data_IF_648279623468
#
_entry.id   IF_648279623468
#
_cell.length_a   1.000
_cell.length_b   1.000
_cell.length_c   1.000
_cell.angle_alpha   90.00
_cell.angle_beta   90.00
_cell.angle_gamma   90.00
#
_symmetry.space_group_name_H-M   'P 1'
#
loop_
_entity.id
_entity.type
_entity.pdbx_description
1 polymer ?
#
# COMPACT_ATOMS: atom_id res chain seq x y z
N UNK A 1 -2.10 26.94 0.32
CA UNK A 1 -1.57 27.43 -1.17
C UNK A 1 -1.47 25.87 -1.61
N UNK A 2 -0.52 25.74 -0.95
CA UNK A 2 0.48 24.56 -1.50
C UNK A 2 -0.32 23.33 -1.98
N UNK A 3 -1.04 23.18 -1.00
CA UNK A 3 -1.59 21.39 -0.63
C UNK A 3 -2.59 22.06 -1.88
N UNK A 4 -3.99 23.31 -1.68
CA UNK A 4 -4.92 23.28 -2.78
C UNK A 4 -4.17 22.97 -4.35
N UNK A 5 -3.04 23.45 -4.48
CA UNK A 5 -1.87 23.55 -5.43
C UNK A 5 -2.18 21.66 -6.12
N UNK A 6 -1.56 21.18 -5.10
CA UNK A 6 -1.16 19.69 -5.27
C UNK A 6 -2.57 19.06 -5.96
N UNK A 7 -3.84 19.15 -4.56
CA UNK A 7 -5.04 18.46 -4.90
C UNK A 7 -5.76 18.87 -6.42
N UNK A 8 -5.35 20.11 -6.74
CA UNK A 8 -6.28 20.49 -8.14
C UNK A 8 -5.12 19.77 -9.72
N UNK A 9 -3.63 19.52 -9.22
CA UNK A 9 -2.83 18.97 -9.64
C UNK A 9 -2.92 17.38 -9.51
N UNK A 10 -3.62 17.14 -8.59
CA UNK A 10 -4.00 15.26 -8.95
C UNK A 10 -4.95 14.99 -9.53
N UNK A 11 -6.23 15.95 -9.55
CA UNK A 11 -7.19 16.14 -9.82
C UNK A 11 -7.45 15.82 -11.77
N UNK A 12 -6.53 16.66 -12.09
CA UNK A 12 -5.85 16.95 -13.45
C UNK A 12 -5.67 15.47 -14.13
N UNK A 13 -4.43 15.34 -13.08
CA UNK A 13 -3.62 13.93 -13.86
C UNK A 13 -4.60 12.53 -13.75
N UNK A 14 -5.47 12.36 -12.93
CA UNK A 14 -6.53 11.37 -12.79
C UNK A 14 -7.66 11.15 -14.29
N UNK A 15 -7.28 12.38 -14.86
CA UNK A 15 -7.98 12.26 -15.89
C UNK A 15 -7.39 12.35 -17.58
N UNK A 16 -5.79 12.60 -17.07
CA UNK A 16 -5.10 12.97 -18.15
C UNK A 16 -4.58 11.71 -19.13
N UNK A 17 -4.02 12.04 -20.29
CA UNK A 17 -3.09 10.99 -21.07
C UNK A 17 -1.76 10.65 -20.67
N UNK A 18 -1.05 9.43 -20.73
CA UNK A 18 -0.14 9.15 -19.60
C UNK A 18 0.99 9.97 -19.78
N UNK A 19 0.96 10.33 -20.85
CA UNK A 19 2.43 11.21 -21.53
C UNK A 19 2.41 12.74 -20.76
N UNK A 20 0.96 13.34 -20.23
CA UNK A 20 0.77 14.40 -19.48
C UNK A 20 1.22 14.10 -17.60
N UNK A 21 0.84 12.72 -17.31
CA UNK A 21 0.93 12.18 -16.01
C UNK A 21 2.30 12.24 -15.19
N UNK A 22 3.43 12.01 -16.60
CA UNK A 22 4.85 12.07 -15.92
C UNK A 22 5.17 13.57 -15.86
N UNK A 23 4.99 14.44 -16.95
CA UNK A 23 5.17 16.22 -16.56
C UNK A 23 4.89 16.15 -15.31
N UNK A 24 3.44 16.15 -15.26
CA UNK A 24 2.34 16.86 -14.17
C UNK A 24 3.27 16.09 -12.72
N UNK A 25 3.50 14.90 -12.71
CA UNK A 25 4.02 14.08 -11.68
C UNK A 25 5.72 15.21 -11.46
N UNK A 26 6.51 15.86 -12.13
CA UNK A 26 7.55 15.77 -12.23
C UNK A 26 7.10 17.49 -11.64
N UNK A 27 6.62 18.23 -11.84
CA UNK A 27 5.91 19.53 -11.75
C UNK A 27 5.47 19.82 -10.57
N UNK A 28 4.50 18.62 -9.91
CA UNK A 28 3.88 18.82 -8.59
C UNK A 28 5.28 18.03 -7.46
N UNK A 29 6.03 17.07 -7.86
CA UNK A 29 7.22 17.12 -6.56
C UNK A 29 8.15 18.29 -6.62
N UNK A 30 8.07 19.04 -7.99
CA UNK A 30 8.95 20.67 -7.89
C UNK A 30 8.02 21.64 -7.08
N UNK A 31 6.60 21.16 -7.12
CA UNK A 31 6.12 22.23 -6.43
C UNK A 31 5.73 22.14 -5.04
N UNK A 32 5.99 20.93 -4.52
CA UNK A 32 5.84 20.48 -3.26
C UNK A 32 6.99 20.55 -2.68
N UNK A 33 8.12 19.71 -2.63
CA UNK A 33 9.37 19.76 -2.09
C UNK A 33 10.53 20.86 -2.48
N UNK A 34 10.39 21.64 -3.21
CA UNK A 34 11.14 22.69 -3.95
C UNK A 34 12.69 21.74 -4.98
N UNK A 35 12.24 20.83 -4.90
CA UNK A 35 13.52 19.97 -5.35
C UNK A 35 13.26 19.92 -7.30
N UNK A 36 13.86 20.10 -7.64
CA UNK A 36 14.29 19.64 -8.67
C UNK A 36 14.55 18.67 -9.07
N UNK A 37 14.05 17.37 -9.65
CA UNK A 37 14.45 16.29 -10.36
C UNK A 37 15.85 16.72 -11.24
N UNK A 38 16.83 16.72 -11.31
CA UNK A 38 17.89 16.42 -12.49
C UNK A 38 17.31 15.62 -13.53
N UNK A 39 16.72 15.87 -14.54
CA UNK A 39 16.02 15.07 -15.47
C UNK A 39 17.49 14.55 -16.12
N UNK A 40 18.57 13.69 -15.42
CA UNK A 40 19.84 13.47 -15.87
C UNK A 40 19.44 12.58 -17.19
N UNK A 41 19.00 13.10 -18.41
CA UNK A 41 19.48 12.67 -19.53
C UNK A 41 18.78 11.48 -20.36
N UNK A 42 17.91 11.78 -21.18
CA UNK A 42 18.26 11.06 -22.52
C UNK A 42 19.23 9.75 -22.35
N UNK A 43 20.64 9.98 -22.02
CA UNK A 43 21.85 9.19 -22.22
C UNK A 43 21.99 8.01 -20.94
N UNK A 44 21.12 8.02 -19.80
CA UNK A 44 21.32 7.17 -19.08
C UNK A 44 20.08 6.12 -19.81
N UNK A 45 19.16 6.63 -20.49
CA UNK A 45 18.14 6.04 -20.29
C UNK A 45 18.43 4.92 -21.66
N UNK A 46 19.51 5.60 -22.46
CA UNK A 46 19.80 5.21 -23.74
C UNK A 46 20.95 4.00 -23.96
N UNK A 47 21.68 4.51 -22.57
CA UNK A 47 22.15 3.20 -21.96
C UNK A 47 21.64 1.79 -21.23
N UNK A 48 20.74 2.23 -20.80
CA UNK A 48 20.17 0.94 -20.56
C UNK A 48 18.73 0.32 -21.12
N UNK A 49 19.06 1.13 -22.63
CA UNK A 49 17.99 0.43 -23.48
C UNK A 49 18.93 -0.62 -24.32
N UNK A 50 20.04 -0.15 -24.66
CA UNK A 50 21.21 -0.76 -25.41
C UNK A 50 21.70 -1.85 -25.35
N UNK A 51 21.77 -2.66 -24.52
CA UNK A 51 21.94 -3.86 -23.70
C UNK A 51 20.19 -4.37 -23.31
N UNK A 52 20.03 -5.70 -24.08
CA UNK A 52 18.94 -6.45 -24.09
C UNK A 52 19.05 -6.33 -22.19
N UNK A 53 18.24 -5.46 -21.46
CA UNK A 53 18.29 -6.03 -19.94
C UNK A 53 17.61 -7.29 -19.58
N UNK A 54 18.40 -8.67 -19.21
CA UNK A 54 17.87 -9.72 -18.98
C UNK A 54 16.84 -9.64 -18.18
N UNK A 55 15.71 -10.20 -18.26
CA UNK A 55 14.23 -10.37 -17.64
C UNK A 55 14.79 -10.15 -16.17
N UNK A 56 14.56 -9.51 -15.14
CA UNK A 56 14.75 -9.79 -13.59
C UNK A 56 14.14 -11.08 -13.67
N UNK A 57 14.49 -11.84 -12.57
CA UNK A 57 13.67 -13.19 -12.30
C UNK A 57 13.17 -12.32 -10.96
N UNK A 58 11.93 -13.32 -11.10
CA UNK A 58 10.77 -13.21 -10.07
C UNK A 58 11.32 -12.71 -8.63
N UNK A 59 12.14 -13.42 -8.75
CA UNK A 59 12.80 -13.39 -7.31
C UNK A 59 13.62 -11.74 -7.19
N UNK A 60 14.22 -11.74 -7.83
CA UNK A 60 14.73 -10.16 -8.10
C UNK A 60 14.29 -8.99 -8.14
N UNK A 61 12.83 -9.07 -8.69
CA UNK A 61 11.55 -8.31 -8.55
C UNK A 61 11.11 -8.17 -7.20
N UNK A 62 10.72 -8.94 -6.52
CA UNK A 62 10.73 -9.23 -5.14
C UNK A 62 11.41 -8.90 -4.05
N UNK A 63 12.95 -9.24 -4.34
CA UNK A 63 13.90 -8.61 -3.50
C UNK A 63 13.98 -7.02 -3.66
N UNK A 64 13.64 -6.78 -5.01
CA UNK A 64 13.75 -5.29 -4.56
C UNK A 64 12.57 -4.76 -4.45
N UNK A 65 11.76 -4.78 -4.42
CA UNK A 65 10.06 -4.31 -3.79
C UNK A 65 10.44 -4.53 -2.39
N UNK A 66 10.35 -5.52 -1.70
CA UNK A 66 11.23 -5.65 -0.16
C UNK A 66 12.04 -4.45 0.32
N UNK A 67 13.06 -4.30 -0.77
CA UNK A 67 14.02 -3.08 -0.04
C UNK A 67 12.93 -1.66 -0.29
N UNK A 68 12.81 -1.46 -1.13
CA UNK A 68 11.72 -0.33 -1.36
C UNK A 68 10.90 -0.10 -0.20
N UNK A 69 10.08 -1.31 0.14
CA UNK A 69 9.38 -1.08 1.45
C UNK A 69 10.27 -1.23 2.91
N UNK A 70 11.16 -1.85 2.92
CA UNK A 70 12.29 -1.66 4.26
C UNK A 70 12.81 -0.18 4.04
N UNK A 71 12.92 0.46 2.94
CA UNK A 71 13.10 2.07 2.95
C UNK A 71 12.07 3.09 3.48
N UNK A 72 10.70 2.01 3.34
CA UNK A 72 9.79 3.05 3.15
C UNK A 72 9.59 2.91 5.39
N UNK A 73 9.76 1.90 5.55
CA UNK A 73 9.83 1.94 7.05
C UNK A 73 10.71 2.51 7.83
N UNK A 74 11.43 3.23 7.25
CA UNK A 74 12.78 4.02 7.67
C UNK A 74 11.80 5.48 7.98
N UNK A 75 11.30 5.68 7.39
CA UNK A 75 10.25 7.06 7.46
C UNK A 75 10.01 7.32 9.31
N UNK A 76 9.77 6.07 9.50
CA UNK A 76 8.99 6.31 11.20
C UNK A 76 9.55 5.28 12.07
N UNK A 77 10.10 5.62 13.22
CA UNK A 77 10.53 4.41 13.83
C UNK A 77 9.53 3.64 14.55
N UNK A 78 8.19 4.09 14.19
CA UNK A 78 6.70 3.72 14.57
C UNK A 78 6.74 1.86 13.49
N UNK A 79 7.20 1.78 11.88
CA UNK A 79 6.99 1.36 11.50
C UNK A 79 8.37 0.18 11.45
N UNK A 80 8.87 0.36 12.32
CA UNK A 80 10.25 -1.03 12.16
C UNK A 80 9.75 -2.16 12.54
N UNK A 81 9.84 -3.09 11.53
CA UNK A 81 9.52 -4.28 11.04
C UNK A 81 7.83 -4.52 11.43
N UNK A 82 7.40 -3.72 10.46
CA UNK A 82 6.08 -3.87 10.14
C UNK A 82 5.65 -4.67 8.78
N UNK A 83 7.00 -4.35 7.46
CA UNK A 83 6.77 -5.21 6.21
C UNK A 83 7.20 -6.74 6.85
N UNK A 84 7.76 -7.15 7.45
CA UNK A 84 7.88 -8.67 7.56
C UNK A 84 6.83 -9.00 8.57
N UNK A 85 6.29 -8.25 9.68
CA UNK A 85 4.72 -8.87 10.36
C UNK A 85 3.80 -8.55 9.17
N UNK A 86 3.58 -7.96 8.62
CA UNK A 86 2.48 -8.21 7.55
C UNK A 86 2.42 -9.10 6.49
N UNK A 87 4.10 -9.20 5.98
CA UNK A 87 3.86 -10.16 4.94
C UNK A 87 3.60 -11.93 5.52
N UNK A 88 4.27 -11.74 6.78
CA UNK A 88 4.04 -12.96 7.35
C UNK A 88 2.61 -13.21 8.01
N UNK A 89 1.36 -12.23 8.19
CA UNK A 89 0.23 -12.14 8.47
C UNK A 89 -0.41 -12.45 7.51
N UNK A 90 -0.30 -12.02 6.12
CA UNK A 90 -1.27 -12.28 5.40
C UNK A 90 -1.08 -13.75 4.56
N UNK A 91 0.85 -14.07 4.46
CA UNK A 91 0.22 -15.23 3.72
C UNK A 91 0.09 -16.52 4.63
N UNK A 92 0.03 -16.24 5.86
CA UNK A 92 -0.45 -17.30 6.74
C UNK A 92 -2.22 -16.90 6.59
N UNK A 93 -2.37 -15.70 6.62
CA UNK A 93 -3.84 -15.97 6.76
C UNK A 93 -4.38 -16.53 5.37
N UNK A 94 -3.59 -16.59 3.87
CA UNK A 94 -3.55 -16.94 2.58
C UNK A 94 -3.83 -18.16 2.94
N UNK A 95 -2.83 -18.96 3.53
CA UNK A 95 -2.43 -20.24 3.81
C UNK A 95 -3.57 -21.42 4.04
N UNK A 96 -4.06 -20.59 5.62
CA UNK A 96 -5.53 -21.25 6.21
C UNK A 96 -6.68 -21.03 5.59
N UNK A 97 -6.95 -20.25 5.00
CA UNK A 97 -8.20 -20.09 3.78
C UNK A 97 -7.75 -21.22 2.40
N UNK A 98 -6.33 -21.91 2.44
CA UNK A 98 -6.32 -22.81 1.35
C UNK A 98 -6.15 -22.00 0.18
N UNK A 99 -4.76 -20.91 0.30
CA UNK A 99 -4.13 -20.40 -0.60
C UNK A 99 -5.41 -19.94 -2.26
N UNK A 100 -5.84 -19.33 -1.96
CA UNK A 100 -6.62 -18.70 -3.05
C UNK A 100 -6.26 -17.32 -3.78
N UNK A 101 -5.16 -17.23 -3.13
CA UNK A 101 -4.02 -16.17 -4.12
C UNK A 101 -2.96 -16.73 -3.94
N UNK A 102 -2.30 -16.23 -5.10
CA UNK A 102 -0.76 -16.16 -6.00
C UNK A 102 -0.12 -15.96 -4.93
N UNK A 103 0.40 -16.46 -3.81
CA UNK A 103 1.39 -16.02 -3.18
C UNK A 103 2.44 -15.15 -3.76
N UNK A 104 3.42 -15.00 -5.04
CA UNK A 104 4.05 -14.21 -5.06
C UNK A 104 3.54 -12.92 -6.03
N UNK A 105 2.23 -13.17 -5.95
CA UNK A 105 1.37 -11.37 -6.59
C UNK A 105 0.95 -10.85 -5.08
N UNK A 106 0.72 -11.79 -4.16
CA UNK A 106 0.32 -11.07 -2.49
C UNK A 106 1.56 -10.50 -2.00
N UNK A 107 2.44 -10.88 -2.00
CA UNK A 107 3.89 -11.08 -1.57
C UNK A 107 4.21 -9.31 -2.10
N UNK A 108 4.16 -9.59 -3.73
CA UNK A 108 4.98 -8.10 -3.91
C UNK A 108 3.74 -6.80 -4.16
N UNK A 109 2.65 -7.25 -4.00
CA UNK A 109 1.74 -6.38 -3.24
C UNK A 109 1.69 -5.54 -1.84
N UNK A 110 1.91 -6.37 -0.69
CA UNK A 110 2.72 -6.34 0.30
C UNK A 110 3.45 -5.45 0.60
N UNK A 111 4.42 -5.54 -0.22
CA UNK A 111 5.66 -4.74 -0.19
C UNK A 111 5.01 -3.57 -0.87
N UNK A 112 4.44 -3.05 -1.46
CA UNK A 112 3.85 -2.03 -2.35
C UNK A 112 3.36 -1.41 -1.89
N UNK A 113 2.37 -1.59 -1.48
CA UNK A 113 0.82 -1.38 -1.39
C UNK A 113 1.09 0.49 -0.19
N UNK A 114 1.72 0.59 0.50
CA UNK A 114 1.89 1.83 1.00
C UNK A 114 3.21 2.64 0.40
N UNK A 115 3.69 1.77 -0.69
CA UNK A 115 4.89 2.47 -1.20
C UNK A 115 4.82 4.10 -2.06
N UNK A 116 3.17 3.99 -2.32
CA UNK A 116 3.01 5.52 -3.04
C UNK A 116 2.67 6.28 -1.66
N UNK A 117 2.68 6.67 -0.74
CA UNK A 117 3.00 7.28 0.80
C UNK A 117 4.21 8.57 0.54
N UNK A 118 5.24 7.84 -0.36
CA UNK A 118 6.56 8.09 -0.38
C UNK A 118 6.41 9.86 -1.26
N UNK A 119 5.76 9.32 -2.21
CA UNK A 119 5.26 10.71 -3.14
C UNK A 119 3.94 11.65 -2.14
N UNK A 120 3.58 11.27 -1.39
CA UNK A 120 2.65 12.60 -0.91
C UNK A 120 3.75 13.39 1.00
N UNK A 121 3.71 14.22 1.09
CA UNK A 121 4.00 15.00 2.41
C UNK A 121 3.94 14.41 3.62
N UNK A 122 4.89 14.09 3.98
CA UNK A 122 4.90 13.42 5.53
C UNK A 122 4.39 13.88 6.82
N UNK A 123 3.92 15.32 6.45
CA UNK A 123 3.07 16.31 7.51
C UNK A 123 1.27 15.34 6.87
N UNK A 124 1.36 15.16 6.01
CA UNK A 124 0.11 13.97 5.86
C UNK A 124 -0.09 12.47 6.73
N UNK A 125 0.64 12.11 6.09
CA UNK A 125 0.49 10.52 6.36
C UNK A 125 1.19 10.29 7.96
N UNK A 126 2.16 10.35 8.57
CA UNK A 126 2.44 11.05 9.52
C UNK A 126 2.00 11.33 10.43
N UNK A 127 0.77 12.43 10.05
CA UNK A 127 0.25 13.16 11.35
C UNK A 127 -0.81 12.31 11.97
N UNK A 128 -0.63 12.36 13.37
CA UNK A 128 -1.04 12.15 14.74
C UNK A 128 -2.84 12.67 15.24
N UNK A 129 -2.54 13.98 14.47
CA UNK A 129 -4.33 14.89 14.55
C UNK A 129 -5.14 14.19 13.52
N UNK A 130 -6.43 14.42 13.89
CA UNK A 130 -7.28 14.22 12.71
C UNK A 130 -7.30 14.83 11.50
N UNK A 131 -7.09 14.54 10.49
CA UNK A 131 -7.09 14.74 8.92
C UNK A 131 -8.35 15.75 8.39
N UNK A 132 -7.58 16.66 8.03
CA UNK A 132 -9.07 17.50 7.15
C UNK A 132 -9.21 16.81 5.72
N UNK A 133 -10.11 17.16 5.34
CA UNK A 133 -11.00 16.32 3.93
C UNK A 133 -9.97 16.28 3.03
N UNK A 134 -9.19 17.61 2.85
CA UNK A 134 -8.21 18.07 1.92
C UNK A 134 -6.73 16.75 1.92
N UNK A 135 -6.38 16.74 3.13
CA UNK A 135 -5.27 15.65 3.94
C UNK A 135 -5.75 14.45 3.74
N UNK A 136 -7.20 13.88 4.04
CA UNK A 136 -7.64 12.54 3.30
C UNK A 136 -7.45 12.36 1.78
N UNK A 137 -8.09 13.43 1.25
CA UNK A 137 -7.98 13.44 -0.38
C UNK A 137 -5.98 13.25 -0.75
N UNK A 138 -5.81 13.95 -0.51
CA UNK A 138 -4.17 13.59 -0.67
C UNK A 138 -4.17 12.22 -0.37
N UNK A 139 -4.14 11.72 0.73
CA UNK A 139 -3.79 10.67 1.26
C UNK A 139 -4.27 9.73 0.37
N UNK A 140 -5.81 9.77 -0.07
CA UNK A 140 -6.61 8.49 -0.98
C UNK A 140 -6.10 8.33 -2.39
N UNK A 141 -4.56 9.73 -2.72
CA UNK A 141 -3.94 8.76 -3.95
C UNK A 141 -3.10 7.88 -3.64
N UNK A 142 -2.37 7.56 -2.80
CA UNK A 142 -1.16 6.39 -2.76
C UNK A 142 -1.60 5.17 -3.42
N UNK A 143 -3.12 4.63 -3.05
CA UNK A 143 -2.77 3.54 -3.69
C UNK A 143 -2.91 2.98 -5.44
N UNK A 144 -3.28 4.48 -6.39
CA UNK A 144 -2.66 4.78 -7.39
C UNK A 144 -1.35 4.88 -7.55
N UNK A 145 -0.58 5.57 -7.19
CA UNK A 145 0.59 5.63 -7.18
C UNK A 145 1.63 4.58 -7.38
N UNK A 146 1.17 3.58 -6.37
CA UNK A 146 1.54 2.18 -5.90
C UNK A 146 1.15 1.84 -7.23
N UNK A 147 -0.29 1.42 -7.38
CA UNK A 147 -0.40 0.41 -8.23
C UNK A 147 0.48 0.58 -9.52
N UNK A 148 0.39 2.02 -10.48
CA UNK A 148 0.93 2.78 -11.22
C UNK A 148 1.87 2.30 -11.74
N UNK A 149 3.22 1.78 -10.45
CA UNK A 149 4.51 1.04 -10.63
C UNK A 149 4.34 -0.04 -10.95
N UNK A 150 3.37 -0.94 -10.52
CA UNK A 150 3.22 -2.11 -11.10
C UNK A 150 2.85 -2.45 -12.37
N UNK A 151 1.77 -1.59 -12.47
CA UNK A 151 1.05 -1.75 -14.05
C UNK A 151 2.37 -1.48 -15.20
N UNK A 152 3.33 -0.44 -14.89
CA UNK A 152 4.46 -0.84 -15.71
C UNK A 152 5.59 -2.06 -15.93
N UNK A 153 5.46 -3.02 -15.24
CA UNK A 153 6.22 -4.39 -14.88
C UNK A 153 5.35 -4.92 -15.45
N UNK A 154 5.73 -6.24 -16.45
CA UNK A 154 5.00 -7.16 -17.22
C UNK A 154 5.32 -8.38 -15.33
N UNK A 155 3.92 -8.74 -15.64
CA UNK A 155 3.46 -10.42 -14.78
C UNK A 155 3.44 -9.62 -13.16
N UNK A 156 2.74 -8.61 -12.96
CA UNK A 156 2.30 -7.87 -11.53
C UNK A 156 1.53 -7.04 -11.58
N UNK A 157 0.67 -7.43 -12.75
CA UNK A 157 -0.82 -6.93 -12.68
C UNK A 157 -2.01 -7.18 -11.91
N UNK A 158 -1.89 -8.83 -11.04
CA UNK A 158 -2.76 -9.20 -9.92
C UNK A 158 -2.37 -8.41 -8.79
N UNK A 159 -0.65 -7.63 -8.71
CA UNK A 159 -0.46 -7.15 -7.74
C UNK A 159 -0.68 -6.06 -7.79
N UNK A 160 -0.57 -5.38 -8.82
CA UNK A 160 -1.24 -4.17 -8.94
C UNK A 160 -2.41 -3.77 -8.81
N UNK A 161 -3.55 -4.77 -9.02
CA UNK A 161 -4.85 -4.95 -8.59
C UNK A 161 -5.05 -4.57 -6.96
N UNK A 162 -4.42 -5.50 -6.18
CA UNK A 162 -4.93 -5.51 -5.36
C UNK A 162 -3.82 -4.33 -4.17
N UNK A 163 -2.98 -3.57 -4.72
CA UNK A 163 -2.21 -2.79 -4.22
C UNK A 163 -3.69 -1.30 -4.51
N UNK A 164 -4.20 -1.32 -5.29
CA UNK A 164 -5.38 -0.20 -6.24
C UNK A 164 -6.24 -0.64 -5.40
N UNK A 165 -6.97 -2.11 -4.59
CA UNK A 165 -7.87 -1.98 -4.33
C UNK A 165 -8.17 -2.41 -2.59
N UNK A 166 -6.68 -2.23 -1.93
CA UNK A 166 -6.33 -2.47 -0.07
C UNK A 166 -7.24 -1.63 0.27
N UNK A 167 -7.62 -0.24 0.02
CA UNK A 167 -8.73 0.27 1.19
C UNK A 167 -9.85 0.88 0.95
N UNK A 168 -10.14 -0.75 -0.75
CA UNK A 168 -11.78 -0.64 -0.65
C UNK A 168 -12.18 -1.18 0.53
N UNK A 169 -14.17 -1.26 1.08
CA UNK A 169 -14.31 -1.54 2.53
C UNK A 169 -15.78 -2.33 1.72
N UNK A 170 -16.01 -3.27 2.40
CA UNK A 170 -16.96 -4.56 1.97
C UNK A 170 -18.20 -3.44 1.99
N UNK A 171 -18.89 -2.72 2.88
CA UNK A 171 -19.88 -2.17 2.26
C UNK A 171 -19.89 -1.06 0.97
N UNK A 172 -18.81 -0.67 0.79
CA UNK A 172 -18.72 -0.04 -0.73
C UNK A 172 -18.45 1.41 -0.41
N UNK A 173 -17.93 1.70 1.08
CA UNK A 173 -17.28 3.13 1.13
C UNK A 173 -15.93 2.99 1.19
N UNK A 174 -15.11 2.28 1.06
CA UNK A 174 -14.03 2.51 0.90
C UNK A 174 -13.38 3.22 -0.36
N UNK A 175 -12.00 3.87 -1.01
CA UNK A 175 -11.78 4.24 -1.71
C UNK A 175 -10.21 3.73 -2.78
N UNK A 176 -9.80 3.85 -4.31
CA UNK A 176 -10.46 5.20 -4.43
C UNK A 176 -12.02 4.62 -4.89
N UNK A 177 -12.26 3.19 -5.67
CA UNK A 177 -13.15 3.10 -6.21
C UNK A 177 -14.90 3.10 -6.17
N UNK A 178 -14.99 3.17 -5.09
CA UNK A 178 -15.86 2.32 -3.64
C UNK A 178 -16.19 1.12 -4.17
N UNK A 179 -15.41 0.16 -4.82
CA UNK A 179 -15.93 -1.05 -5.01
C UNK A 179 -17.13 -1.84 -3.97
N UNK A 180 -18.35 -2.71 -4.38
CA UNK A 180 -19.14 -3.24 -3.50
C UNK A 180 -18.10 -4.63 -3.40
N UNK A 181 -18.23 -5.08 -2.14
CA UNK A 181 -17.25 -5.89 -1.83
C UNK A 181 -17.15 -7.05 -2.49
N UNK A 182 -18.27 -7.67 -3.19
CA UNK A 182 -18.04 -8.62 -4.20
C UNK A 182 -17.12 -8.52 -5.20
N UNK A 183 -17.22 -7.13 -5.45
CA UNK A 183 -16.21 -6.69 -6.48
C UNK A 183 -14.50 -6.35 -6.15
N UNK A 184 -14.42 -6.70 -5.11
CA UNK A 184 -12.95 -6.43 -4.86
C UNK A 184 -12.29 -7.78 -5.03
N UNK A 185 -10.74 -7.54 -5.36
CA UNK A 185 -9.93 -8.83 -5.26
C UNK A 185 -9.52 -9.38 -4.24
N UNK A 186 -9.55 -10.87 -4.18
CA UNK A 186 -9.34 -11.23 -3.09
C UNK A 186 -8.16 -11.02 -2.17
N UNK A 187 -7.21 -10.87 -2.67
CA UNK A 187 -5.94 -10.57 -1.77
C UNK A 187 -5.88 -8.56 -1.79
N UNK A 188 -6.66 -8.10 -2.27
CA UNK A 188 -7.02 -6.88 -1.29
C UNK A 188 -8.22 -6.88 -0.05
N UNK A 189 -8.56 -7.91 0.18
CA UNK A 189 -9.42 -7.82 1.08
C UNK A 189 -8.56 -8.91 2.05
N UNK A 190 -7.15 -9.47 1.86
CA UNK A 190 -6.59 -9.83 2.78
C UNK A 190 -5.35 -8.67 3.57
N UNK A 191 -5.34 -8.12 2.81
CA UNK A 191 -4.55 -6.58 2.53
C UNK A 191 -5.35 -6.11 3.70
N UNK A 192 -6.14 -5.59 3.49
CA UNK A 192 -6.98 -4.34 4.18
C UNK A 192 -7.36 -5.22 5.76
N UNK A 193 -7.38 -6.23 5.80
CA UNK A 193 -7.50 -6.67 7.25
C UNK A 193 -6.74 -6.70 8.04
N UNK A 194 -5.11 -7.04 7.79
CA UNK A 194 -3.74 -6.95 7.90
C UNK A 194 -3.11 -5.67 8.73
N UNK A 195 -3.50 -4.55 7.44
CA UNK A 195 -3.32 -3.45 7.62
C UNK A 195 -4.12 -2.70 8.44
N UNK A 196 -5.12 -2.98 8.66
CA UNK A 196 -5.76 -2.77 9.74
C UNK A 196 -5.40 -3.06 11.32
N UNK A 197 -5.36 -4.79 11.50
CA UNK A 197 -4.68 -4.96 12.77
C UNK A 197 -3.55 -4.38 13.10
N UNK A 198 -2.17 -4.06 12.05
CA UNK A 198 -1.04 -3.45 12.21
C UNK A 198 -1.04 -2.13 12.51
N UNK A 199 -2.16 -1.33 11.93
CA UNK A 199 -2.20 0.15 12.19
C UNK A 199 -2.95 0.52 13.36
N UNK A 200 -3.94 -0.82 14.00
CA UNK A 200 -4.14 -1.20 15.37
C UNK A 200 -3.06 -1.08 16.52
N UNK A 201 -2.43 -2.09 16.42
CA UNK A 201 -0.78 -1.98 17.04
C UNK A 201 -0.39 -0.91 17.13
N UNK A 202 0.25 -0.27 15.98
CA UNK A 202 1.11 1.08 16.33
C UNK A 202 0.28 1.92 16.55
N UNK A 203 -0.81 2.16 16.95
CA UNK A 203 -1.65 3.02 17.40
C UNK A 203 -1.58 3.05 19.33
N UNK A 204 -1.32 1.52 19.76
CA UNK A 204 -1.21 0.89 20.79
C UNK A 204 0.02 0.72 21.30
N UNK A 205 1.12 0.39 20.83
CA UNK A 205 2.78 -0.19 20.82
C UNK A 205 2.98 0.96 22.08
N UNK A 206 2.59 1.39 23.17
CA UNK A 206 2.70 2.03 24.23
C UNK A 206 2.68 1.19 25.40
N UNK A 207 1.54 0.30 24.93
CA UNK A 207 1.38 -0.90 26.27
C UNK A 207 1.97 -1.95 26.24
N UNK A 208 1.74 -3.05 26.75
CA UNK A 208 2.06 -4.10 26.39
C UNK A 208 1.61 -5.25 25.43
N UNK A 209 2.68 -5.91 24.89
CA UNK A 209 2.14 -6.34 23.26
C UNK A 209 1.20 -7.81 23.58
N UNK A 210 0.68 -8.23 24.65
CA UNK A 210 -0.05 -9.41 24.38
C UNK A 210 -1.76 -8.10 24.80
N UNK A 211 -1.53 -7.08 25.35
CA UNK A 211 -3.02 -6.43 25.17
C UNK A 211 -3.23 -5.82 24.12
N UNK A 212 -2.41 -4.98 23.22
CA UNK A 212 -2.19 -4.49 22.23
C UNK A 212 -3.20 -5.58 21.22
N UNK A 213 -2.91 -7.12 21.09
CA UNK A 213 -3.27 -7.84 20.39
C UNK A 213 -4.25 -8.08 20.34
N UNK A 214 -4.47 -8.22 21.71
CA UNK A 214 -6.07 -8.53 22.10
C UNK A 214 -7.22 -7.18 22.04
N UNK A 215 -6.79 -5.93 22.29
CA UNK A 215 -7.51 -4.85 21.55
C UNK A 215 -7.62 -4.82 20.00
N UNK A 216 -6.49 -5.32 19.14
CA UNK A 216 -6.25 -5.03 17.56
C UNK A 216 -7.29 -5.91 16.85
N UNK A 217 -7.42 -6.92 17.73
CA UNK A 217 -8.41 -8.55 17.10
C UNK A 217 -10.04 -7.96 17.34
N UNK A 218 -10.59 -7.05 19.05
CA UNK A 218 -11.15 -7.24 18.92
C UNK A 218 -12.26 -5.96 17.87
N UNK A 219 -10.95 -4.59 18.08
CA UNK A 219 -11.02 -3.54 17.16
C UNK A 219 -11.17 -4.19 15.76
N UNK A 220 -10.66 -4.85 14.95
CA UNK A 220 -11.20 -5.76 13.74
C UNK A 220 -12.10 -6.47 13.48
N UNK A 221 -12.54 -7.15 14.87
CA UNK A 221 -13.54 -7.87 14.13
C UNK A 221 -15.05 -7.26 14.74
N UNK A 222 -15.18 -5.91 15.50
CA UNK A 222 -15.81 -5.22 15.51
C UNK A 222 -16.50 -3.98 14.43
N UNK A 223 -15.18 -4.15 13.46
CA UNK A 223 -15.40 -3.93 11.70
C UNK A 223 -16.08 -4.66 10.78
N UNK A 224 -17.34 -5.25 11.38
CA UNK A 224 -18.33 -6.07 10.34
C UNK A 224 -18.98 -5.59 8.95
N UNK A 225 -18.71 -4.33 8.66
CA UNK A 225 -18.88 -3.65 7.66
C UNK A 225 -17.70 -3.31 6.62
N UNK A 226 -16.65 -3.39 7.33
CA UNK A 226 -15.34 -2.83 6.69
C UNK A 226 -14.63 -4.10 5.77
N UNK A 227 -14.47 -5.11 6.48
CA UNK A 227 -13.99 -5.96 6.47
C UNK A 227 -14.87 -7.15 5.48
N UNK A 228 -14.27 -8.36 4.61
CA UNK A 228 -15.29 -9.11 4.14
C UNK A 228 -15.89 -10.20 5.12
N UNK A 229 -16.41 -10.75 5.21
CA UNK A 229 -16.75 -11.70 6.37
C UNK A 229 -15.71 -13.34 6.68
N UNK A 230 -15.72 -13.77 4.99
CA UNK A 230 -15.25 -14.37 4.66
C UNK A 230 -13.80 -14.67 5.43
N UNK A 231 -13.25 -13.59 5.75
CA UNK A 231 -11.61 -13.34 6.14
C UNK A 231 -11.23 -13.18 6.92
N UNK A 232 -12.34 -12.73 8.37
CA UNK A 232 -12.12 -12.65 9.54
C UNK A 232 -12.06 -14.07 10.27
N UNK A 233 -12.53 -14.99 9.69
CA UNK A 233 -11.82 -16.91 11.13
C UNK A 233 -10.54 -16.63 10.58
N UNK A 234 -10.22 -17.01 8.85
CA UNK A 234 -8.87 -17.01 8.54
C UNK A 234 -7.90 -16.44 9.26
N UNK A 235 -7.76 -15.02 9.72
CA UNK A 235 -7.33 -14.26 9.87
C UNK A 235 -6.92 -14.26 11.40
N UNK A 236 -8.46 -14.29 12.28
CA UNK A 236 -8.26 -15.04 13.94
C UNK A 236 -7.36 -15.74 13.87
N UNK A 237 -7.61 -17.01 13.01
CA UNK A 237 -6.99 -18.46 13.48
C UNK A 237 -4.83 -18.11 13.35
N UNK A 238 -5.15 -17.18 12.94
CA UNK A 238 -3.29 -17.13 12.76
C UNK A 238 -3.17 -16.19 13.74
N UNK A 239 -3.69 -15.55 14.14
CA UNK A 239 -3.63 -14.72 15.66
C UNK A 239 -3.67 -15.72 16.82
N UNK A 240 -4.74 -16.74 17.25
CA UNK A 240 -4.28 -17.67 18.03
C UNK A 240 -3.05 -18.30 17.13
N UNK A 241 -2.82 -18.41 16.68
CA UNK A 241 -1.38 -19.41 16.88
C UNK A 241 -0.62 -18.95 16.96
N UNK A 242 -0.12 -17.47 16.78
CA UNK A 242 0.52 -16.43 17.10
C UNK A 242 0.48 -16.12 19.06
N UNK A 243 -0.43 -16.22 19.10
CA UNK A 243 -0.71 -16.23 20.61
C UNK A 243 -0.06 -17.47 21.55
N UNK A 244 -0.20 -18.49 21.40
CA UNK A 244 0.15 -19.94 21.56
C UNK A 244 1.58 -20.38 21.51
N UNK A 245 2.73 -19.51 21.21
CA UNK A 245 4.00 -19.43 20.95
C UNK A 245 4.90 -18.14 21.34
#
# INVERSE_FOLDING_TARGET
LKLAALVEGLERMSNAPQSEIDLGAAQLIKTVTGFQPQVTSRALVGKLSSKGAAKGSVADDLRFFRSLALQFETRSALFAGRTDRLHQLALDTNRIAGSPVDEVQLEAALYLHDLGMMFLPESVWLKLEKMSKVERAVLHAHPGFAAGLLERMEGWKGAAEMVQQHHETWDGKGYPAKLDGTEICTGAKIIAIVDAFEAVMLKHGARSHGSSVLRAIAEVNACDKQFAPEWIEPFNAVIRTMLEH
#
